data_IF_578608147674
#
_entry.id   IF_578608147674
#
_cell.length_a   1.000
_cell.length_b   1.000
_cell.length_c   1.000
_cell.angle_alpha   90.00
_cell.angle_beta   90.00
_cell.angle_gamma   90.00
#
_symmetry.space_group_name_H-M   'P 1'
#
loop_
_entity.id
_entity.type
_entity.pdbx_description
1 polymer ?
#
# COMPACT_ATOMS: atom_id res chain seq x y z
N UNK A 1 26.18 92.21 -27.71
CA UNK A 1 27.14 91.13 -27.94
C UNK A 1 26.41 89.90 -27.08
N UNK A 2 25.47 88.75 -27.00
CA UNK A 2 24.36 87.97 -27.18
C UNK A 2 24.91 86.81 -27.39
N UNK A 3 25.74 86.36 -26.19
CA UNK A 3 26.33 84.46 -25.95
C UNK A 3 24.80 83.83 -25.86
N UNK A 4 24.62 82.95 -27.21
CA UNK A 4 23.60 81.72 -26.99
C UNK A 4 24.69 80.60 -26.19
N UNK A 5 23.99 80.13 -25.18
CA UNK A 5 24.47 78.74 -25.01
C UNK A 5 23.81 77.58 -25.69
N UNK A 6 24.40 76.74 -25.86
CA UNK A 6 23.61 75.36 -26.98
C UNK A 6 22.77 74.21 -25.67
N UNK A 7 21.39 74.01 -26.43
CA UNK A 7 21.14 73.40 -25.13
C UNK A 7 21.23 71.51 -26.28
N UNK A 8 21.09 71.09 -24.88
CA UNK A 8 22.08 69.56 -25.09
C UNK A 8 20.58 68.89 -24.97
N UNK A 9 20.35 68.10 -26.42
CA UNK A 9 18.95 66.89 -26.06
C UNK A 9 18.68 66.07 -25.13
N UNK A 10 17.40 66.15 -24.55
CA UNK A 10 17.02 65.06 -23.60
C UNK A 10 17.03 63.73 -23.80
N UNK A 11 17.71 63.38 -24.95
CA UNK A 11 17.04 62.24 -25.72
C UNK A 11 18.30 60.88 -24.86
N UNK A 12 18.92 61.27 -24.58
CA UNK A 12 19.90 59.93 -23.85
C UNK A 12 19.69 59.57 -22.11
N UNK A 13 18.64 59.86 -21.60
CA UNK A 13 18.57 59.86 -20.26
C UNK A 13 17.11 58.26 -20.51
N UNK A 14 16.41 58.49 -21.78
CA UNK A 14 15.58 57.67 -21.67
C UNK A 14 15.75 55.99 -21.74
N UNK A 15 16.69 55.80 -22.53
CA UNK A 15 17.31 54.81 -23.29
C UNK A 15 18.38 53.69 -22.35
N UNK A 16 18.81 54.50 -21.03
CA UNK A 16 19.49 53.74 -19.92
C UNK A 16 18.70 53.16 -18.58
N UNK A 17 16.96 53.69 -18.75
CA UNK A 17 16.35 53.17 -17.66
C UNK A 17 15.38 51.47 -18.32
N UNK A 18 15.32 51.79 -20.13
CA UNK A 18 14.68 50.81 -20.28
C UNK A 18 15.43 49.00 -20.34
N UNK A 19 17.03 49.31 -19.97
CA UNK A 19 17.85 48.20 -19.84
C UNK A 19 17.67 47.99 -18.75
N UNK A 20 17.58 48.34 -17.74
CA UNK A 20 17.80 48.40 -16.08
C UNK A 20 16.38 47.27 -15.90
N UNK A 21 15.35 47.25 -16.59
CA UNK A 21 14.17 46.66 -16.33
C UNK A 21 14.19 45.00 -16.84
N UNK A 22 14.94 44.81 -17.64
CA UNK A 22 14.92 43.65 -18.26
C UNK A 22 15.94 42.54 -17.74
N UNK A 23 17.23 42.82 -16.74
CA UNK A 23 17.49 42.20 -15.78
C UNK A 23 16.55 41.09 -14.97
N UNK A 24 15.92 41.89 -14.40
CA UNK A 24 14.99 41.28 -13.33
C UNK A 24 13.82 40.22 -13.19
N UNK A 25 13.53 39.97 -14.58
CA UNK A 25 12.77 38.37 -14.78
C UNK A 25 13.93 37.06 -14.49
N UNK A 26 14.13 37.08 -13.22
CA UNK A 26 14.76 35.78 -13.36
C UNK A 26 14.15 34.98 -13.49
N UNK A 27 15.10 33.86 -14.88
CA UNK A 27 14.71 32.51 -15.57
C UNK A 27 14.30 31.35 -14.11
N UNK A 28 13.05 31.58 -13.69
CA UNK A 28 12.61 30.48 -12.68
C UNK A 28 12.52 28.97 -14.07
N UNK A 29 13.87 28.30 -13.87
CA UNK A 29 14.38 27.76 -15.06
C UNK A 29 13.19 26.55 -13.67
N UNK A 30 12.05 25.99 -14.92
CA UNK A 30 11.15 24.94 -14.45
C UNK A 30 11.92 23.52 -14.24
N UNK A 31 12.14 23.45 -12.67
CA UNK A 31 12.82 21.84 -12.77
C UNK A 31 12.71 20.80 -13.37
N UNK A 32 13.38 20.43 -14.07
CA UNK A 32 13.38 19.63 -15.26
C UNK A 32 12.91 18.55 -14.67
N UNK A 33 11.72 17.86 -14.22
CA UNK A 33 11.55 16.61 -13.63
C UNK A 33 12.42 15.48 -14.72
N UNK A 34 13.54 14.68 -14.00
CA UNK A 34 13.93 14.05 -14.92
C UNK A 34 13.15 12.62 -15.11
N UNK A 35 13.04 12.17 -16.57
CA UNK A 35 12.23 11.27 -17.26
C UNK A 35 12.18 9.90 -15.79
N UNK A 36 10.89 9.05 -15.44
CA UNK A 36 11.36 8.38 -15.13
C UNK A 36 11.96 7.07 -15.61
N UNK A 37 12.95 6.68 -14.76
CA UNK A 37 13.73 5.42 -14.97
C UNK A 37 13.12 3.97 -15.95
N UNK A 38 14.05 3.19 -16.76
CA UNK A 38 12.90 2.50 -17.38
C UNK A 38 13.51 0.98 -16.89
N UNK A 39 12.99 1.06 -15.36
CA UNK A 39 13.76 -0.53 -14.75
C UNK A 39 12.61 -1.57 -14.09
N UNK A 40 12.79 -2.49 -14.20
CA UNK A 40 11.73 -3.79 -13.77
C UNK A 40 10.92 -3.50 -12.31
N UNK A 41 11.42 -2.70 -11.74
CA UNK A 41 10.59 -2.32 -10.64
C UNK A 41 9.97 -0.61 -10.87
N UNK A 42 9.15 -0.55 -10.31
CA UNK A 42 8.22 1.09 -10.54
C UNK A 42 7.92 1.39 -9.34
N UNK A 43 8.07 2.79 -9.24
CA UNK A 43 7.79 3.37 -8.20
C UNK A 43 6.42 2.98 -7.62
N UNK A 44 5.86 3.54 -6.25
CA UNK A 44 4.46 2.80 -6.17
C UNK A 44 3.73 4.65 -6.27
N UNK A 45 2.58 4.34 -6.27
CA UNK A 45 1.52 5.17 -7.29
C UNK A 45 1.64 6.25 -6.36
N UNK A 46 1.47 7.89 -6.55
CA UNK A 46 0.53 8.27 -5.38
C UNK A 46 -0.54 8.12 -4.85
N UNK A 47 -0.93 7.80 -3.32
CA UNK A 47 -2.22 7.78 -2.82
C UNK A 47 -3.51 7.80 -3.80
N UNK A 48 -3.91 7.65 -3.63
CA UNK A 48 -5.58 7.82 -4.21
C UNK A 48 -6.40 9.00 -4.33
N UNK A 49 -6.91 9.90 -4.52
CA UNK A 49 -8.07 11.01 -4.14
C UNK A 49 -9.08 10.25 -3.77
N UNK A 50 -9.33 9.66 -2.26
CA UNK A 50 -10.44 9.59 -1.60
C UNK A 50 -11.41 10.39 -1.08
N UNK A 51 -12.46 9.91 -0.43
CA UNK A 51 -13.51 10.81 0.48
C UNK A 51 -12.53 10.92 2.20
N UNK A 52 -12.35 11.92 2.54
CA UNK A 52 -11.58 11.95 3.84
C UNK A 52 -12.88 11.59 5.16
N UNK A 53 -14.04 11.61 4.69
CA UNK A 53 -14.51 11.08 6.01
C UNK A 53 -15.04 9.66 5.82
N UNK A 54 -14.51 8.71 4.65
CA UNK A 54 -14.94 7.41 4.72
C UNK A 54 -13.59 6.71 4.90
N UNK A 55 -12.42 7.45 4.55
CA UNK A 55 -10.60 7.13 5.15
C UNK A 55 -11.54 6.99 6.52
N UNK A 56 -11.69 8.39 7.31
CA UNK A 56 -11.77 8.21 8.60
C UNK A 56 -12.72 7.29 9.44
N UNK A 57 -13.58 6.78 8.50
CA UNK A 57 -14.31 6.10 8.96
C UNK A 57 -14.14 4.66 9.41
N UNK A 58 -13.51 4.22 8.22
CA UNK A 58 -12.55 2.80 7.52
C UNK A 58 -11.29 2.53 9.20
N UNK A 59 -10.73 4.47 9.31
CA UNK A 59 -9.82 4.07 10.26
C UNK A 59 -10.02 3.74 11.93
N UNK A 60 -11.07 4.29 12.07
CA UNK A 60 -12.05 4.01 13.52
C UNK A 60 -12.62 2.77 13.37
N UNK A 61 -12.87 2.08 12.06
CA UNK A 61 -13.33 0.60 11.97
C UNK A 61 -12.13 -0.65 12.41
N UNK A 62 -10.90 0.29 11.63
CA UNK A 62 -9.47 -0.60 11.81
C UNK A 62 -9.30 -0.75 13.34
N UNK A 63 -9.45 0.14 14.16
CA UNK A 63 -9.02 0.27 15.71
C UNK A 63 -9.89 -0.48 16.29
N UNK A 64 -11.35 -0.77 15.67
CA UNK A 64 -12.49 -1.38 16.71
C UNK A 64 -12.39 -2.43 17.13
N UNK A 65 -12.21 -2.76 18.40
CA UNK A 65 -12.15 -4.13 19.01
C UNK A 65 -13.38 -5.16 18.73
N UNK A 66 -14.30 -3.98 18.85
CA UNK A 66 -15.94 -5.11 18.70
C UNK A 66 -15.90 -5.55 16.97
N UNK A 67 -15.34 -5.26 16.27
CA UNK A 67 -15.13 -6.22 14.98
C UNK A 67 -14.99 -7.90 15.24
N UNK A 68 -14.20 -7.89 16.06
CA UNK A 68 -14.31 -9.36 17.02
C UNK A 68 -14.90 -10.11 17.50
N UNK A 69 -15.73 -11.53 17.68
CA UNK A 69 -16.87 -11.87 18.49
C UNK A 69 -16.88 -11.52 19.93
N UNK A 70 -15.57 -11.34 20.37
CA UNK A 70 -15.63 -11.35 21.67
C UNK A 70 -15.16 -9.80 22.35
N UNK A 71 -15.17 -8.96 21.84
CA UNK A 71 -14.81 -7.41 21.22
C UNK A 71 -13.20 -7.19 21.82
N UNK A 72 -11.89 -8.22 21.60
CA UNK A 72 -10.77 -8.11 21.98
C UNK A 72 -9.74 -8.01 20.88
N UNK A 73 -10.22 -7.91 20.09
CA UNK A 73 -9.15 -7.63 18.90
C UNK A 73 -9.95 -7.09 17.70
N UNK A 74 -9.04 -5.76 17.30
CA UNK A 74 -9.16 -5.00 15.89
C UNK A 74 -8.71 -5.40 14.88
N UNK A 75 -8.32 -5.07 13.72
CA UNK A 75 -7.46 -5.50 12.63
C UNK A 75 -5.84 -4.52 12.91
N UNK A 76 -6.15 -3.71 13.99
CA UNK A 76 -5.11 -3.21 14.47
C UNK A 76 -3.95 -3.72 15.38
N UNK A 77 -4.96 -5.17 15.86
CA UNK A 77 -4.05 -5.73 16.62
C UNK A 77 -3.07 -7.13 16.43
N UNK A 78 -3.21 -7.05 15.14
CA UNK A 78 -2.53 -8.07 14.20
C UNK A 78 -1.79 -7.30 13.43
N UNK A 79 -2.39 -6.03 12.56
CA UNK A 79 -1.57 -5.01 11.23
C UNK A 79 -0.76 -3.73 12.04
N UNK A 80 -0.32 -4.00 12.87
CA UNK A 80 0.54 -2.97 13.67
C UNK A 80 1.65 -1.93 12.92
N UNK A 81 0.40 -0.69 12.52
CA UNK A 81 1.32 0.15 11.35
C UNK A 81 2.66 1.02 11.83
N UNK A 82 3.29 0.60 13.30
CA UNK A 82 4.14 0.62 13.89
C UNK A 82 5.48 -0.11 14.10
N UNK A 83 4.57 -0.95 13.18
CA UNK A 83 5.98 -2.43 12.98
C UNK A 83 5.83 -2.66 11.95
N UNK A 84 5.58 -1.82 10.80
CA UNK A 84 5.78 -2.18 9.40
C UNK A 84 4.37 -3.20 8.43
N UNK A 85 3.10 -2.96 9.35
CA UNK A 85 2.04 -3.11 9.28
C UNK A 85 1.90 -4.53 9.26
N UNK A 86 2.50 -5.35 10.07
CA UNK A 86 2.19 -6.84 11.38
C UNK A 86 2.48 -6.78 12.36
N UNK A 87 2.51 -7.73 13.00
CA UNK A 87 2.65 -8.00 14.79
C UNK A 87 4.25 -8.60 14.65
N UNK A 88 5.23 -9.18 13.94
CA UNK A 88 6.23 -9.41 14.07
C UNK A 88 6.09 -11.17 15.03
N UNK A 89 4.82 -11.61 14.87
CA UNK A 89 4.75 -12.91 15.40
C UNK A 89 4.75 -14.23 14.15
N UNK A 90 4.82 -15.08 14.50
CA UNK A 90 5.33 -16.45 13.43
C UNK A 90 3.62 -16.59 13.20
N UNK A 91 2.87 -16.30 14.19
CA UNK A 91 1.30 -16.32 14.13
C UNK A 91 1.12 -16.11 14.82
N UNK A 92 0.10 -15.10 14.35
CA UNK A 92 -0.47 -13.86 15.30
C UNK A 92 -2.13 -15.07 16.39
N UNK A 93 -1.76 -14.05 17.16
CA UNK A 93 -3.54 -14.57 18.50
C UNK A 93 -4.33 -14.49 17.94
N UNK A 94 -5.34 -14.79 17.80
CA UNK A 94 -6.59 -14.22 17.25
C UNK A 94 -7.55 -14.78 18.16
N UNK A 95 -8.93 -15.24 17.87
CA UNK A 95 -10.02 -14.68 18.25
C UNK A 95 -10.41 -15.97 19.63
N UNK A 96 -10.37 -15.91 20.89
CA UNK A 96 -9.91 -17.03 22.36
C UNK A 96 -8.94 -17.49 22.39
N UNK A 97 -7.16 -16.56 21.83
CA UNK A 97 -5.90 -16.87 21.88
C UNK A 97 -5.62 -17.71 20.75
N UNK A 98 -6.74 -18.11 19.45
CA UNK A 98 -6.17 -19.16 18.36
C UNK A 98 -5.27 -18.67 17.29
N UNK A 99 -3.72 -19.65 17.82
CA UNK A 99 -3.16 -19.09 16.54
C UNK A 99 -3.46 -19.07 15.14
N UNK A 100 -3.11 -17.73 14.73
CA UNK A 100 -3.67 -17.46 13.19
C UNK A 100 -2.70 -18.89 12.34
N UNK A 101 -3.47 -19.30 11.20
CA UNK A 101 -3.28 -20.24 10.33
C UNK A 101 -1.15 -19.97 9.90
N UNK A 102 -0.95 -18.92 9.17
CA UNK A 102 0.02 -18.55 8.52
C UNK A 102 0.42 -16.70 9.48
N UNK A 103 1.79 -16.30 9.36
CA UNK A 103 2.40 -15.14 9.56
C UNK A 103 0.96 -13.93 9.13
N UNK A 104 0.89 -12.82 9.71
CA UNK A 104 0.06 -12.08 9.66
C UNK A 104 0.91 -11.11 8.38
N UNK A 105 0.64 -11.12 6.71
CA UNK A 105 1.12 -10.10 6.14
C UNK A 105 1.28 -8.27 6.38
N UNK A 106 1.93 -7.59 6.68
CA UNK A 106 2.15 -6.35 6.09
C UNK A 106 0.74 -6.12 5.59
N UNK A 107 0.07 -5.19 5.89
CA UNK A 107 -1.16 -4.10 5.45
C UNK A 107 -0.97 -2.86 4.45
N UNK A 108 0.88 -2.51 4.72
CA UNK A 108 1.32 -1.36 4.00
C UNK A 108 1.18 -2.04 2.61
N UNK A 109 0.73 -1.37 1.36
CA UNK A 109 0.61 -1.54 -0.42
C UNK A 109 0.14 -2.41 -0.78
N UNK A 110 -1.34 -3.33 0.43
CA UNK A 110 -1.92 -4.17 0.17
C UNK A 110 -2.75 -4.43 -0.60
N UNK A 111 -3.27 -3.12 -1.14
CA UNK A 111 -3.78 -2.47 -2.06
C UNK A 111 -3.60 -2.29 -3.16
N UNK A 112 -1.71 -2.75 -3.35
CA UNK A 112 -1.52 -2.47 -4.66
C UNK A 112 -1.85 -4.44 -5.42
N UNK A 113 -2.13 -4.76 -4.61
CA UNK A 113 -1.94 -6.48 -4.66
C UNK A 113 -2.88 -6.97 -5.99
N UNK A 114 -2.41 -7.86 -7.02
CA UNK A 114 -3.53 -8.22 -8.07
C UNK A 114 -4.49 -9.39 -7.07
N UNK A 115 -4.30 -10.57 -5.69
CA UNK A 115 -4.75 -10.97 -4.91
C UNK A 115 -4.60 -10.81 -3.67
N UNK A 116 -5.38 -11.34 -2.32
CA UNK A 116 -5.11 -10.75 -1.29
C UNK A 116 -4.94 -12.33 -0.40
N UNK A 117 -4.33 -12.40 0.81
CA UNK A 117 -3.73 -13.30 1.38
C UNK A 117 -2.38 -14.38 1.06
N UNK A 118 -1.51 -15.00 1.52
CA UNK A 118 -0.35 -15.73 1.03
C UNK A 118 -0.86 -16.77 -0.11
N UNK A 119 -2.36 -17.41 -0.18
CA UNK A 119 -2.10 -18.17 -1.16
C UNK A 119 -3.12 -17.52 -2.58
N UNK A 120 -3.59 -16.01 -2.44
CA UNK A 120 -3.94 -15.40 -3.30
C UNK A 120 -5.63 -15.83 -3.56
N UNK A 121 -6.49 -16.54 -2.70
CA UNK A 121 -7.77 -17.02 -3.24
C UNK A 121 -8.62 -16.09 -3.26
N UNK A 122 -8.64 -14.37 -2.76
CA UNK A 122 -9.32 -13.82 -3.05
C UNK A 122 -8.78 -12.20 -3.89
N UNK A 123 -9.36 -11.63 -4.91
CA UNK A 123 -9.47 -10.68 -5.63
C UNK A 123 -9.21 -9.23 -4.90
N UNK A 124 -10.19 -8.89 -4.28
CA UNK A 124 -9.80 -7.63 -3.23
C UNK A 124 -10.38 -7.68 -1.61
N UNK A 125 -9.66 -6.15 -1.12
CA UNK A 125 -9.59 -6.26 0.27
C UNK A 125 -10.79 -6.66 0.96
N UNK A 126 -12.03 -6.22 0.37
CA UNK A 126 -13.14 -6.39 0.66
C UNK A 126 -13.72 -7.81 0.89
N UNK A 127 -13.36 -8.56 -0.19
CA UNK A 127 -13.77 -10.02 0.04
C UNK A 127 -12.43 -10.72 1.19
N UNK A 128 -11.32 -9.96 1.29
CA UNK A 128 -10.39 -10.21 2.53
C UNK A 128 -10.66 -9.73 3.98
N UNK A 129 -11.55 -8.87 3.97
CA UNK A 129 -12.02 -8.35 5.05
C UNK A 129 -13.41 -9.41 5.46
N UNK A 130 -13.98 -9.58 4.80
CA UNK A 130 -15.30 -10.60 4.75
C UNK A 130 -14.65 -12.02 5.15
N UNK A 131 -13.42 -12.58 5.02
CA UNK A 131 -13.13 -13.70 5.54
C UNK A 131 -12.15 -13.80 6.35
N UNK A 132 -11.66 -12.57 6.85
CA UNK A 132 -11.25 -12.15 8.06
C UNK A 132 -11.86 -12.24 9.47
N UNK A 133 -12.96 -11.37 9.56
CA UNK A 133 -14.31 -11.01 9.69
C UNK A 133 -15.00 -12.43 10.00
N UNK A 134 -15.09 -13.57 9.05
CA UNK A 134 -16.00 -14.93 9.61
C UNK A 134 -15.04 -15.88 10.22
N UNK A 135 -13.65 -15.81 10.09
CA UNK A 135 -12.69 -16.92 10.20
C UNK A 135 -12.65 -16.81 11.59
N UNK A 136 -12.56 -18.35 11.82
CA UNK A 136 -12.73 -18.58 13.71
C UNK A 136 -11.09 -18.82 14.21
N UNK A 137 -10.51 -18.44 13.79
CA UNK A 137 -8.79 -18.19 13.97
C UNK A 137 -8.45 -16.50 14.12
N UNK A 138 -9.33 -15.77 13.08
CA UNK A 138 -8.91 -14.60 13.17
C UNK A 138 -10.26 -13.79 14.38
N UNK A 139 -11.11 -12.98 13.54
CA UNK A 139 -12.10 -12.29 14.17
C UNK A 139 -13.29 -13.06 15.21
N UNK A 140 -13.27 -14.15 14.41
CA UNK A 140 -14.59 -15.32 14.71
C UNK A 140 -15.96 -14.58 14.86
N UNK A 141 -16.45 -13.94 14.43
CA UNK A 141 -17.52 -12.42 14.24
C UNK A 141 -18.64 -13.58 13.21
N UNK A 142 -19.42 -12.83 12.94
CA UNK A 142 -20.73 -13.18 11.95
C UNK A 142 -21.15 -11.91 11.60
N UNK A 143 -21.01 -11.41 10.20
CA UNK A 143 -21.75 -9.93 9.75
C UNK A 143 -22.57 -9.47 10.75
N UNK A 144 -24.00 -10.59 11.03
CA UNK A 144 -25.05 -10.12 11.31
C UNK A 144 -25.18 -9.46 12.86
N UNK A 145 -23.94 -10.44 13.63
CA UNK A 145 -23.46 -9.64 14.61
C UNK A 145 -23.16 -8.67 14.72
N UNK A 146 -22.17 -8.25 13.93
CA UNK A 146 -21.11 -7.17 14.11
C UNK A 146 -21.87 -5.81 13.69
N UNK A 147 -22.69 -6.04 12.81
CA UNK A 147 -24.05 -5.11 12.30
C UNK A 147 -24.95 -4.58 13.14
N UNK A 148 -25.35 -5.78 14.53
CA UNK A 148 -26.24 -5.36 15.25
C UNK A 148 -25.15 -4.21 16.71
N UNK A 149 -23.96 -5.04 16.58
CA UNK A 149 -23.03 -4.84 17.64
C UNK A 149 -22.93 -2.92 17.16
N UNK A 150 -22.28 -2.91 15.69
CA UNK A 150 -22.12 -1.40 15.00
C UNK A 150 -23.29 -0.02 15.39
N UNK A 151 -24.62 -1.11 15.06
CA UNK A 151 -25.90 -0.55 15.13
C UNK A 151 -26.27 -0.08 16.38
N UNK A 152 -26.14 -0.58 17.64
CA UNK A 152 -25.91 0.52 18.69
C UNK A 152 -25.31 1.72 19.07
N UNK A 153 -24.80 1.67 18.17
CA UNK A 153 -24.12 2.89 18.46
C UNK A 153 -23.97 4.19 18.11
N UNK A 154 -24.42 4.89 18.40
CA UNK A 154 -25.43 6.18 17.83
C UNK A 154 -24.21 7.09 16.42
N UNK A 155 -22.84 7.00 17.19
CA UNK A 155 -21.82 7.57 16.51
C UNK A 155 -21.15 6.99 14.95
N UNK A 156 -21.91 5.26 15.14
CA UNK A 156 -21.64 4.71 13.77
C UNK A 156 -22.82 4.87 12.70
N UNK A 157 -24.13 4.74 13.27
CA UNK A 157 -25.29 4.84 13.01
C UNK A 157 -25.17 6.60 12.05
N UNK A 158 -24.67 7.57 12.82
CA UNK A 158 -24.23 9.04 12.07
C UNK A 158 -23.34 8.83 11.32
N UNK A 159 -22.16 8.37 11.40
CA UNK A 159 -20.98 8.39 10.15
C UNK A 159 -21.16 7.45 9.48
N UNK A 160 -22.04 6.42 9.05
CA UNK A 160 -22.44 5.53 7.98
C UNK A 160 -23.75 6.20 7.45
N UNK A 161 -24.46 7.05 8.13
CA UNK A 161 -25.58 7.41 7.32
C UNK A 161 -25.32 8.56 6.42
N UNK A 162 -24.32 9.35 6.99
CA UNK A 162 -24.05 10.28 6.26
C UNK A 162 -23.37 10.06 4.95
N UNK A 163 -22.78 9.04 5.21
CA UNK A 163 -21.56 8.31 4.16
C UNK A 163 -22.37 6.97 2.56
N UNK A 164 -23.27 6.84 3.25
CA UNK A 164 -23.83 5.24 2.81
C UNK A 164 -25.77 5.29 2.97
N UNK A 165 -26.03 5.41 1.74
CA UNK A 165 -27.77 5.51 1.52
C UNK A 165 -28.42 4.43 2.67
N UNK A 166 -27.73 3.30 2.29
CA UNK A 166 -28.46 2.02 3.05
C UNK A 166 -27.94 1.63 4.56
N UNK A 167 -27.01 2.87 5.34
CA UNK A 167 -26.52 2.87 6.49
C UNK A 167 -25.11 1.32 6.77
N UNK A 168 -25.56 0.90 7.62
CA UNK A 168 -24.37 -0.08 8.32
C UNK A 168 -24.43 -1.42 7.70
N UNK A 169 -24.12 -1.95 6.51
CA UNK A 169 -24.34 -3.16 6.23
C UNK A 169 -23.19 -3.75 6.05
N UNK A 170 -22.62 -5.04 6.10
CA UNK A 170 -22.08 -5.95 5.46
C UNK A 170 -21.03 -5.02 4.17
N UNK A 171 -21.45 -4.84 3.18
CA UNK A 171 -20.42 -4.27 2.38
C UNK A 171 -20.21 -2.58 2.46
N UNK A 172 -20.59 -2.19 3.47
CA UNK A 172 -20.34 -0.51 3.67
C UNK A 172 -19.38 -0.85 5.10
N UNK A 173 -19.32 -1.68 5.75
CA UNK A 173 -17.93 -1.55 6.41
C UNK A 173 -16.52 -2.29 5.75
N UNK A 174 -17.38 -3.38 4.86
CA UNK A 174 -15.95 -3.57 4.09
C UNK A 174 -15.76 -2.61 3.08
N UNK A 175 -16.18 -1.48 2.40
CA UNK A 175 -15.98 -1.20 1.65
C UNK A 175 -15.14 0.55 2.59
N UNK A 176 -15.57 0.65 3.60
CA UNK A 176 -14.92 1.74 4.46
C UNK A 176 -13.77 1.19 5.22
N UNK A 177 -13.45 -0.18 5.25
CA UNK A 177 -12.11 -0.42 5.94
C UNK A 177 -11.43 -0.59 5.07
N UNK A 178 -11.46 -0.92 3.28
CA UNK A 178 -11.19 -0.97 2.03
C UNK A 178 -9.96 0.39 1.81
N UNK A 179 -11.27 1.40 1.99
CA UNK A 179 -10.94 2.90 1.23
C UNK A 179 -9.62 3.04 2.51
N UNK A 180 -9.68 2.91 3.63
CA UNK A 180 -8.61 3.65 5.14
C UNK A 180 -6.98 2.37 4.38
N UNK A 181 -7.36 0.94 4.30
CA UNK A 181 -6.16 0.26 3.83
C UNK A 181 -5.87 1.08 2.39
N UNK A 182 -6.40 1.61 1.25
CA UNK A 182 -6.11 1.94 0.41
C UNK A 182 -4.82 3.41 0.37
N UNK A 183 -5.29 3.69 1.35
CA UNK A 183 -3.98 4.94 2.09
C UNK A 183 -2.95 4.61 2.84
N UNK A 184 -3.30 3.13 3.06
CA UNK A 184 -1.35 2.77 3.39
C UNK A 184 -0.63 2.88 2.47
N UNK A 185 -0.23 3.56 1.76
CA UNK A 185 0.70 3.65 0.73
C UNK A 185 2.66 3.95 1.21
N UNK A 186 3.12 3.24 1.47
CA UNK A 186 4.59 3.60 1.28
C UNK A 186 5.25 4.56 0.64
N UNK A 187 4.42 5.30 -0.16
CA UNK A 187 4.76 6.13 -1.55
C UNK A 187 5.70 7.11 -1.31
N UNK A 188 6.83 7.20 -2.42
CA UNK A 188 7.67 8.56 -2.41
C UNK A 188 8.80 8.14 -1.31
N UNK A 189 8.99 7.06 -1.14
CA UNK A 189 10.39 7.03 -0.57
C UNK A 189 11.56 7.28 -1.16
N UNK A 190 12.75 7.10 -0.75
CA UNK A 190 14.13 7.17 -1.62
C UNK A 190 14.50 6.44 -2.80
N UNK A 191 13.74 5.09 -2.92
CA UNK A 191 14.08 4.36 -3.63
C UNK A 191 12.92 4.65 -5.14
N UNK A 192 11.99 4.94 -4.18
CA UNK A 192 10.25 5.27 -5.54
C UNK A 192 11.23 7.26 -6.32
N UNK A 193 11.64 7.45 -5.64
CA UNK A 193 12.27 8.98 -5.83
C UNK A 193 13.49 8.53 -7.34
N UNK A 194 13.99 7.74 -6.55
CA UNK A 194 15.05 7.34 -7.79
C UNK A 194 14.93 6.44 -8.84
N UNK A 195 13.55 5.70 -8.97
CA UNK A 195 13.17 5.15 -10.29
C UNK A 195 12.12 6.36 -10.79
N UNK A 196 11.68 7.68 -10.20
CA UNK A 196 11.47 8.90 -11.06
C UNK A 196 12.17 9.08 -11.90
N UNK A 197 13.52 9.11 -11.67
CA UNK A 197 14.50 9.85 -12.20
C UNK A 197 15.93 10.84 -11.43
N UNK A 198 15.41 10.88 -9.88
CA UNK A 198 16.44 11.60 -9.06
C UNK A 198 17.46 10.54 -8.95
N UNK A 199 18.16 10.01 -9.56
CA UNK A 199 19.41 9.42 -8.93
C UNK A 199 20.27 9.58 -8.26
N UNK A 200 20.34 10.99 -7.57
CA UNK A 200 21.30 11.49 -6.66
C UNK A 200 20.72 11.17 -5.41
N UNK A 201 19.22 10.58 -5.15
CA UNK A 201 19.02 9.85 -3.84
C UNK A 201 19.52 9.18 -3.27
N UNK A 202 20.13 8.20 -4.05
CA UNK A 202 20.69 6.67 -3.18
C UNK A 202 22.25 7.11 -3.27
N UNK A 203 22.60 6.34 -2.42
CA UNK A 203 24.40 6.46 -2.02
C UNK A 203 24.93 5.08 -3.40
N UNK A 204 26.46 5.06 -3.76
CA UNK A 204 26.92 4.54 -4.70
C UNK A 204 26.20 2.46 -4.27
N UNK A 205 26.53 2.49 -2.79
CA UNK A 205 26.06 1.50 -2.36
C UNK A 205 24.97 0.64 -2.52
N UNK A 206 24.01 1.83 -2.49
CA UNK A 206 22.12 1.29 -2.93
C UNK A 206 22.02 1.47 -4.03
N UNK A 207 22.75 1.76 -4.99
CA UNK A 207 22.58 1.98 -6.12
C UNK A 207 23.21 0.08 -6.63
N UNK A 208 24.72 0.07 -6.08
CA UNK A 208 25.38 -1.54 -6.39
C UNK A 208 24.66 -2.46 -5.85
N UNK A 209 23.63 -2.18 -4.40
CA UNK A 209 22.96 -3.09 -4.03
C UNK A 209 21.51 -3.29 -5.01
N UNK A 210 20.63 -2.46 -5.58
CA UNK A 210 20.11 -2.78 -6.65
C UNK A 210 20.63 -3.40 -8.24
N UNK A 211 21.54 -3.12 -8.59
CA UNK A 211 22.18 -3.77 -9.42
C UNK A 211 22.81 -5.02 -9.41
N UNK A 212 23.10 -5.58 -8.15
CA UNK A 212 23.37 -6.78 -7.50
C UNK A 212 21.90 -7.75 -7.51
N UNK A 213 21.16 -6.76 -7.64
CA UNK A 213 19.55 -7.56 -6.70
C UNK A 213 19.02 -8.07 -8.71
N UNK A 214 19.28 -6.86 -9.39
CA UNK A 214 19.18 -7.34 -10.83
C UNK A 214 19.60 -8.46 -11.64
N UNK A 215 21.19 -8.35 -11.18
CA UNK A 215 22.62 -9.15 -11.75
C UNK A 215 22.00 -10.73 -11.19
N UNK A 216 21.44 -10.90 -10.09
CA UNK A 216 21.11 -12.46 -9.26
C UNK A 216 19.63 -12.62 -10.01
N UNK A 217 19.37 -12.51 -10.95
CA UNK A 217 17.69 -12.41 -11.33
C UNK A 217 16.98 -12.82 -10.58
N UNK A 218 16.92 -11.77 -9.18
CA UNK A 218 16.01 -11.71 -8.09
C UNK A 218 14.36 -11.08 -8.83
N UNK A 219 15.00 -9.97 -9.94
CA UNK A 219 13.97 -9.26 -10.74
C UNK A 219 12.84 -10.35 -11.30
N UNK A 220 13.25 -11.15 -11.51
CA UNK A 220 12.59 -12.02 -12.57
C UNK A 220 11.24 -12.57 -11.61
N UNK A 221 11.15 -12.98 -10.26
CA UNK A 221 10.17 -12.65 -9.74
C UNK A 221 9.51 -11.23 -8.74
N UNK A 222 11.01 -10.46 -8.36
CA UNK A 222 10.39 -9.53 -7.40
C UNK A 222 10.35 -8.33 -8.56
N UNK A 223 9.55 -7.70 -8.79
CA UNK A 223 8.82 -6.82 -10.10
C UNK A 223 7.70 -6.23 -10.14
N UNK A 224 7.75 -5.16 -10.63
CA UNK A 224 6.14 -3.93 -10.33
C UNK A 224 6.04 -3.31 -9.34
N UNK A 225 5.67 -2.39 -8.58
CA UNK A 225 5.40 -1.74 -7.89
C UNK A 225 5.25 -2.33 -6.15
N UNK A 226 4.58 -3.39 -6.36
CA UNK A 226 5.07 -3.79 -5.14
C UNK A 226 6.49 -5.07 -4.86
N UNK A 227 7.95 -4.83 -5.61
CA UNK A 227 8.53 -5.76 -5.47
C UNK A 227 8.03 -7.15 -5.74
N UNK A 228 6.91 -7.52 -6.27
CA UNK A 228 6.49 -8.91 -6.61
C UNK A 228 5.15 -8.83 -6.07
N UNK A 229 4.74 -9.91 -5.61
CA UNK A 229 3.21 -10.26 -5.61
C UNK A 229 2.49 -9.99 -7.01
N UNK A 230 2.73 -10.22 -7.91
CA UNK A 230 2.35 -9.67 -9.15
C UNK A 230 1.79 -11.23 -10.06
N UNK A 231 2.37 -12.14 -9.63
CA UNK A 231 2.35 -13.42 -10.01
C UNK A 231 2.39 -14.59 -9.19
N UNK A 232 1.36 -15.61 -9.72
CA UNK A 232 1.79 -17.00 -8.63
C UNK A 232 2.60 -17.63 -9.01
N UNK A 233 3.61 -17.78 -7.77
CA UNK A 233 5.05 -18.93 -7.82
C UNK A 233 4.30 -20.12 -7.27
N UNK A 234 4.91 -21.36 -7.46
CA UNK A 234 4.79 -22.48 -6.67
C UNK A 234 5.82 -22.68 -5.72
N UNK A 235 5.37 -22.67 -4.57
CA UNK A 235 6.35 -22.72 -3.25
C UNK A 235 7.04 -24.26 -3.33
N UNK A 236 8.56 -24.18 -2.92
CA UNK A 236 9.68 -25.12 -3.17
C UNK A 236 9.97 -25.53 -4.91
N UNK A 237 10.02 -24.28 -5.52
CA UNK A 237 10.56 -24.99 -6.70
C UNK A 237 11.78 -25.62 -6.83
N UNK A 238 12.95 -25.30 -6.29
CA UNK A 238 14.05 -25.31 -6.22
C UNK A 238 14.56 -26.85 -5.19
N UNK A 239 13.11 -27.37 -4.44
CA UNK A 239 13.01 -28.64 -3.43
C UNK A 239 11.65 -28.80 -3.20
N UNK A 240 11.78 -29.97 -2.33
CA UNK A 240 9.98 -29.88 -1.94
C UNK A 240 10.07 -29.65 -0.55
N UNK A 241 9.69 -27.94 0.20
CA UNK A 241 9.65 -27.87 1.09
C UNK A 241 9.12 -28.56 2.18
N UNK A 242 7.74 -28.49 1.93
CA UNK A 242 6.87 -29.42 2.52
C UNK A 242 7.02 -30.83 2.93
N UNK A 243 7.67 -31.59 1.96
CA UNK A 243 8.20 -33.04 2.18
C UNK A 243 9.30 -33.17 3.17
N UNK A 244 10.31 -31.87 2.64
CA UNK A 244 11.62 -32.42 3.59
C UNK A 244 10.83 -31.93 5.40
N UNK A 245 10.09 -31.40 5.66
CA UNK A 245 9.70 -30.96 6.82
C UNK A 245 8.19 -32.05 7.36
N UNK A 246 8.58 -32.68 6.43
CA UNK A 246 7.46 -34.13 6.71
C UNK A 246 5.82 -33.83 6.84
N UNK A 247 5.62 -32.64 6.73
CA UNK A 247 4.47 -32.07 6.45
C UNK A 247 3.59 -32.81 4.96
N UNK A 248 2.53 -33.41 4.98
CA UNK A 248 1.80 -33.58 3.60
C UNK A 248 1.71 -32.13 3.40
N UNK A 249 1.56 -31.81 2.09
CA UNK A 249 0.24 -31.19 1.19
C UNK A 249 -0.84 -31.52 1.82
N UNK A 250 -1.74 -31.49 2.97
CA UNK A 250 -2.93 -31.53 3.03
C UNK A 250 -3.97 -30.06 2.41
N UNK A 251 -4.74 -30.58 1.86
CA UNK A 251 -5.81 -29.58 1.29
C UNK A 251 -6.33 -29.02 2.23
N UNK A 252 -6.13 -28.43 3.42
CA UNK A 252 -6.63 -28.23 4.34
C UNK A 252 -6.41 -26.51 4.72
N UNK A 253 -5.84 -26.01 3.27
CA UNK A 253 -5.63 -24.97 3.22
C UNK A 253 -6.97 -23.96 2.25
N UNK A 254 -8.01 -23.93 3.01
CA UNK A 254 -9.21 -23.70 2.62
C UNK A 254 -9.77 -23.18 1.25
N UNK A 255 -9.13 -23.59 0.23
CA UNK A 255 -9.61 -23.75 -0.82
C UNK A 255 -10.62 -24.92 -1.66
N UNK A 256 -11.57 -25.09 -2.07
CA UNK A 256 -12.22 -26.01 -3.17
C UNK A 256 -11.42 -26.75 -3.98
N UNK A 257 -10.60 -26.74 -3.77
CA UNK A 257 -9.21 -27.40 -4.36
C UNK A 257 -9.74 -28.57 -5.27
N UNK A 258 -10.10 -28.39 -6.57
CA UNK A 258 -10.36 -29.67 -7.42
C UNK A 258 -9.36 -30.97 -7.48
N UNK A 259 -8.96 -31.91 -7.63
CA UNK A 259 -7.59 -32.53 -8.00
C UNK A 259 -7.56 -32.28 -9.70
N UNK A 260 -8.48 -32.11 -10.90
CA UNK A 260 -8.60 -31.79 -11.48
C UNK A 260 -7.07 -31.00 -11.87
N UNK A 261 -6.99 -29.96 -11.43
CA UNK A 261 -6.13 -28.93 -11.35
C UNK A 261 -4.89 -29.41 -10.86
N UNK A 262 -4.22 -30.31 -10.62
CA UNK A 262 -2.92 -30.81 -9.56
C UNK A 262 -1.74 -30.28 -10.17
N UNK A 263 -1.48 -29.06 -10.71
CA UNK A 263 -0.22 -28.46 -11.03
C UNK A 263 0.51 -27.28 -10.50
N UNK A 264 -0.42 -26.43 -10.03
CA UNK A 264 -0.24 -25.07 -9.18
C UNK A 264 -0.68 -25.17 -7.90
N UNK A 265 -0.23 -25.77 -6.76
CA UNK A 265 -0.52 -24.89 -5.64
C UNK A 265 0.64 -23.65 -5.69
N UNK A 266 -0.46 -22.49 -5.65
CA UNK A 266 0.26 -20.84 -6.00
C UNK A 266 0.42 -20.58 -4.87
N UNK A 267 1.44 -19.88 -4.51
CA UNK A 267 1.77 -19.00 -3.40
C UNK A 267 1.64 -17.87 -3.83
N UNK A 268 0.79 -16.72 -3.89
CA UNK A 268 0.81 -15.58 -4.35
C UNK A 268 2.01 -14.62 -3.64
N UNK A 269 2.61 -14.85 -3.31
CA UNK A 269 3.39 -14.09 -2.37
C UNK A 269 4.69 -14.66 -2.24
N UNK A 270 5.49 -14.52 -2.94
CA UNK A 270 7.40 -14.78 -2.67
C UNK A 270 7.33 -14.29 -1.46
N UNK A 271 8.41 -14.59 -0.78
CA UNK A 271 8.81 -14.89 0.98
C UNK A 271 9.49 -13.57 0.87
N UNK A 272 10.00 -12.91 0.25
CA UNK A 272 10.74 -11.60 0.00
C UNK A 272 9.76 -10.53 0.19
N UNK A 273 8.54 -10.77 0.45
CA UNK A 273 7.72 -9.54 1.16
C UNK A 273 7.68 -9.56 2.27
N UNK A 274 8.41 -10.64 3.00
CA UNK A 274 8.80 -10.86 4.56
C UNK A 274 9.84 -10.11 4.91
N UNK A 275 11.03 -10.18 4.06
CA UNK A 275 12.13 -8.99 4.55
C UNK A 275 12.28 -7.56 4.18
N UNK A 276 11.29 -7.26 4.12
CA UNK A 276 11.39 -5.78 4.31
C UNK A 276 10.83 -5.30 5.69
N UNK A 277 10.84 -6.51 6.60
CA UNK A 277 10.59 -5.95 8.32
C UNK A 277 11.90 -5.81 9.19
#
# INVERSE_FOLDING_TARGET
MTTEQPRQPLRRRARVLLLLLWAGLGATSPSAFAAPLDEPLKPLPAPPALDPQRVELGRQLFNEPRLSQDHSLSCASCHRLDQGGADSQAKSSGFKGQPTRVNTPSVFNAALNFRQFWDGRVESLEAQIDSVVQSPSEMGNTWSALIRTLSDDSAYQKSFGALYPDGITAANVQNALATYEKTLLSANSRFDQYLQGNTDILSLEEKYGYQRFKDYGCIACHQGVNIGGNMFQKFGVMGDYFAARGTPLTPTWGASWSPATNRTATCSRCPACAMSQ
#
